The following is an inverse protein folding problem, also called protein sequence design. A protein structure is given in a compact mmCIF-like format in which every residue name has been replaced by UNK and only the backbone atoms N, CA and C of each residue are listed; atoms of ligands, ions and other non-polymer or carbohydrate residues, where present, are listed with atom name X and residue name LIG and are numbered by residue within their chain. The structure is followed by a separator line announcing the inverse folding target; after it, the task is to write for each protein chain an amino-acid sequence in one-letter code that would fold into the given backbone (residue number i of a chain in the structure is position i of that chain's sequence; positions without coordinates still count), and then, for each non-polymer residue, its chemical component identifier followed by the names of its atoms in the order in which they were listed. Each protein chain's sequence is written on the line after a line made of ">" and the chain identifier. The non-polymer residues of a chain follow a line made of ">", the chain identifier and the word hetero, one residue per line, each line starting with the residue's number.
data_IF_085967068219
#
_entry.id   IF_085967068219
#
_cell.length_a   1.000
_cell.length_b   1.000
_cell.length_c   1.000
_cell.angle_alpha   90.00
_cell.angle_beta   90.00
_cell.angle_gamma   90.00
#
_symmetry.space_group_name_H-M   'P 1'
#
loop_
_entity.id
_entity.type
_entity.pdbx_description
1 polymer ?
#
# COMPACT_ATOMS: atom_id res chain seq x y z
N UNK A 1 22.64 9.42 25.68
CA UNK A 1 21.98 10.34 24.61
C UNK A 1 21.02 9.60 23.51
N UNK A 2 19.76 9.61 23.04
CA UNK A 2 18.84 8.77 22.12
C UNK A 2 19.05 8.77 21.05
N UNK A 3 19.72 7.45 20.97
CA UNK A 3 19.29 7.13 19.59
C UNK A 3 18.12 6.37 18.75
N UNK A 4 17.44 7.49 17.93
CA UNK A 4 16.13 7.63 17.69
C UNK A 4 16.55 6.89 16.60
N UNK A 5 15.67 5.58 16.05
CA UNK A 5 15.60 4.14 15.62
C UNK A 5 14.52 4.80 14.71
N UNK A 6 15.05 5.55 13.22
CA UNK A 6 13.95 5.78 12.71
C UNK A 6 13.59 4.22 11.84
N UNK A 7 12.22 4.24 12.55
CA UNK A 7 12.19 2.42 11.79
C UNK A 7 11.61 3.30 10.35
N UNK A 8 12.65 3.17 9.64
CA UNK A 8 11.80 3.28 7.80
C UNK A 8 10.96 1.84 7.77
N UNK A 9 9.29 1.68 7.97
CA UNK A 9 8.31 1.37 7.41
C UNK A 9 8.27 1.91 6.11
N UNK A 10 9.06 0.32 5.27
CA UNK A 10 8.86 -0.07 4.22
C UNK A 10 7.55 -0.57 3.93
N UNK A 11 7.08 -0.26 3.89
CA UNK A 11 4.94 -0.09 3.72
C UNK A 11 5.28 -1.01 2.20
N UNK A 12 5.16 -2.19 2.06
CA UNK A 12 5.22 -3.32 0.72
C UNK A 12 3.62 -3.15 0.38
N UNK A 13 3.30 -3.05 -0.61
CA UNK A 13 2.32 -2.72 -0.96
C UNK A 13 1.96 -3.28 -2.59
N UNK A 14 0.86 -3.85 -2.49
CA UNK A 14 0.04 -4.16 -4.18
C UNK A 14 0.07 -2.93 -5.28
N UNK A 15 0.96 -2.89 -5.93
CA UNK A 15 0.93 -1.78 -7.29
C UNK A 15 0.46 -2.54 -8.44
N UNK A 16 -0.61 -2.33 -8.19
CA UNK A 16 -1.56 -2.53 -9.40
C UNK A 16 -1.58 -1.48 -10.77
N UNK A 17 -0.77 -1.65 -11.78
CA UNK A 17 -0.12 -0.80 -12.80
C UNK A 17 -1.31 -0.81 -14.12
N UNK A 18 -2.14 -0.26 -13.91
CA UNK A 18 -3.15 -0.26 -14.86
C UNK A 18 -2.64 1.03 -15.66
N UNK A 19 -2.01 0.40 -17.12
CA UNK A 19 -1.98 0.78 -18.63
C UNK A 19 -3.17 0.29 -19.18
N UNK A 20 -3.86 1.19 -19.64
CA UNK A 20 -5.04 0.58 -20.41
C UNK A 20 -4.64 0.91 -21.80
N UNK A 21 -4.29 0.32 -22.62
CA UNK A 21 -3.78 0.23 -24.14
C UNK A 21 -5.24 0.46 -24.95
N UNK A 22 -5.44 1.75 -25.22
CA UNK A 22 -6.57 2.25 -26.07
C UNK A 22 -7.26 1.41 -27.34
N UNK A 23 -8.39 0.70 -26.66
CA UNK A 23 -8.95 0.14 -27.33
C UNK A 23 -10.46 0.91 -27.79
N UNK A 24 -10.81 1.59 -28.47
CA UNK A 24 -11.74 2.18 -28.92
C UNK A 24 -12.61 1.02 -29.29
N UNK A 25 -14.09 1.63 -28.44
CA UNK A 25 -15.04 0.33 -28.52
C UNK A 25 -15.16 -0.79 -28.33
N UNK A 26 -16.00 -1.63 -27.18
CA UNK A 26 -16.22 -2.70 -26.18
C UNK A 26 -15.36 -3.59 -25.38
N UNK A 27 -15.46 -3.54 -23.82
CA UNK A 27 -15.82 -4.74 -23.06
C UNK A 27 -14.57 -5.21 -22.79
N UNK A 28 -14.15 -5.57 -21.76
CA UNK A 28 -13.33 -6.24 -21.19
C UNK A 28 -11.97 -7.11 -21.77
N UNK A 29 -10.94 -6.98 -20.96
CA UNK A 29 -9.76 -7.30 -21.69
C UNK A 29 -8.79 -7.57 -20.38
N UNK A 30 -9.06 -9.33 -20.61
CA UNK A 30 -7.57 -10.23 -19.66
C UNK A 30 -6.36 -10.00 -20.68
N UNK A 31 -5.09 -9.89 -19.77
CA UNK A 31 -4.37 -10.40 -19.91
C UNK A 31 -2.77 -10.01 -21.66
N UNK A 32 -1.70 -9.67 -21.35
CA UNK A 32 -0.60 -9.29 -21.56
C UNK A 32 0.16 -9.45 -22.91
N UNK A 33 0.82 -8.94 -23.40
CA UNK A 33 2.00 -9.22 -23.92
C UNK A 33 2.98 -8.60 -24.99
N UNK A 34 4.24 -7.54 -24.97
CA UNK A 34 5.31 -6.85 -25.49
C UNK A 34 4.84 -5.33 -26.04
N UNK A 35 5.74 -4.87 -25.98
CA UNK A 35 6.87 -3.97 -25.63
C UNK A 35 7.59 -2.52 -26.50
N UNK A 36 7.63 -1.74 -25.70
CA UNK A 36 8.40 -0.66 -25.94
C UNK A 36 8.63 0.35 -27.40
N UNK A 37 7.92 1.73 -26.83
CA UNK A 37 8.40 2.95 -28.02
C UNK A 37 7.47 3.85 -26.73
N UNK A 38 8.08 4.93 -25.81
CA UNK A 38 7.80 6.21 -25.40
C UNK A 38 6.34 6.18 -24.99
N UNK A 39 6.14 5.77 -23.04
CA UNK A 39 4.90 6.76 -22.53
C UNK A 39 3.78 6.34 -22.91
N UNK A 40 3.00 5.25 -22.00
CA UNK A 40 1.56 4.57 -22.24
C UNK A 40 0.60 5.13 -21.54
N UNK A 41 0.26 6.40 -21.88
CA UNK A 41 -1.01 6.83 -21.36
C UNK A 41 -2.13 6.48 -21.64
N UNK A 42 -3.47 6.20 -20.98
CA UNK A 42 -4.53 6.29 -21.46
C UNK A 42 -4.96 7.42 -21.79
N UNK A 43 -6.27 7.65 -23.03
CA UNK A 43 -6.50 9.01 -23.34
C UNK A 43 -8.46 8.41 -24.11
N UNK A 44 -9.60 9.17 -23.05
CA UNK A 44 -10.70 9.13 -24.17
C UNK A 44 -10.84 9.55 -25.16
N UNK A 45 -12.05 9.95 -25.62
CA UNK A 45 -12.16 10.65 -26.58
C UNK A 45 -12.10 11.82 -26.24
N UNK A 46 -12.40 12.90 -27.20
CA UNK A 46 -12.00 14.63 -26.90
C UNK A 46 -13.71 15.12 -26.83
N UNK A 47 -14.19 15.85 -25.64
CA UNK A 47 -15.02 16.24 -25.52
C UNK A 47 -16.32 15.80 -25.27
N UNK A 48 -15.98 14.03 -24.32
CA UNK A 48 -16.79 13.68 -24.07
C UNK A 48 -17.77 13.77 -22.68
N UNK A 49 -18.81 13.31 -22.37
CA UNK A 49 -19.47 13.77 -20.66
C UNK A 49 -19.04 12.94 -20.05
N UNK A 50 -18.33 13.36 -18.96
CA UNK A 50 -17.96 12.57 -17.92
C UNK A 50 -17.06 11.14 -18.03
N UNK A 51 -16.27 11.66 -18.66
CA UNK A 51 -15.20 10.66 -19.15
C UNK A 51 -14.51 9.73 -17.36
N UNK A 52 -14.10 8.48 -18.04
CA UNK A 52 -13.55 7.81 -16.79
C UNK A 52 -12.42 6.53 -17.43
N UNK A 53 -11.94 6.18 -16.23
CA UNK A 53 -11.23 5.08 -16.58
C UNK A 53 -11.36 4.17 -15.31
N UNK A 54 -11.25 2.67 -15.19
CA UNK A 54 -11.54 1.68 -14.30
C UNK A 54 -10.51 0.69 -14.38
N UNK A 55 -10.00 0.46 -12.84
CA UNK A 55 -9.52 -0.33 -12.35
C UNK A 55 -10.61 -1.80 -11.85
N UNK A 56 -10.45 -3.16 -12.51
CA UNK A 56 -11.47 -4.04 -11.46
C UNK A 56 -9.82 -4.89 -10.80
N UNK A 57 -10.10 -5.09 -10.01
CA UNK A 57 -8.97 -5.70 -8.79
C UNK A 57 -9.42 -7.11 -8.58
N UNK A 58 -10.90 -7.49 -9.34
CA UNK A 58 -11.14 -9.07 -9.09
C UNK A 58 -11.78 -9.71 -7.63
N UNK A 59 -11.66 -9.18 -7.02
CA UNK A 59 -12.14 -9.00 -5.35
C UNK A 59 -12.05 -7.61 -4.93
N UNK A 60 -12.76 -7.62 -3.78
CA UNK A 60 -12.64 -7.04 -2.58
C UNK A 60 -11.26 -6.64 -2.16
N UNK A 61 -10.89 -5.31 -1.91
CA UNK A 61 -9.76 -5.13 -1.21
C UNK A 61 -9.82 -3.88 -0.62
N UNK A 62 -9.45 -4.01 0.95
CA UNK A 62 -8.93 -2.47 1.44
C UNK A 62 -7.64 -1.40 0.85
N UNK A 63 -8.66 -0.46 0.15
CA UNK A 63 -7.35 0.21 -0.49
C UNK A 63 -6.94 1.24 0.92
N UNK A 64 -5.47 1.14 0.65
CA UNK A 64 -4.95 2.27 1.61
C UNK A 64 -4.70 3.85 0.94
N UNK A 65 -4.13 3.96 -0.32
CA UNK A 65 -3.43 5.01 -1.50
C UNK A 65 -3.52 4.56 -2.53
N UNK A 66 -3.49 5.73 -3.47
CA UNK A 66 -4.01 5.81 -4.93
C UNK A 66 -2.57 6.52 -5.47
N UNK A 67 -1.99 6.66 -6.40
CA UNK A 67 -0.83 7.61 -6.81
C UNK A 67 -1.87 7.69 -8.59
N UNK A 68 -1.63 8.59 -8.73
CA UNK A 68 -1.97 8.88 -10.12
C UNK A 68 -0.93 9.70 -10.81
N UNK A 69 -0.01 9.28 -12.19
CA UNK A 69 0.66 9.71 -12.52
C UNK A 69 -0.26 10.88 -14.13
N UNK A 70 0.25 12.36 -14.02
CA UNK A 70 -0.40 13.02 -15.50
C UNK A 70 0.14 13.28 -16.68
N UNK A 71 -0.05 13.42 -17.93
CA UNK A 71 0.28 13.78 -18.79
C UNK A 71 1.89 14.78 -18.70
N UNK A 72 2.92 13.84 -19.51
CA UNK A 72 3.97 14.66 -19.32
C UNK A 72 4.75 16.29 -20.67
N UNK A 73 3.67 15.41 -21.70
CA UNK A 73 4.52 16.11 -22.77
C UNK A 73 3.22 17.79 -23.08
N UNK A 74 1.92 17.61 -22.41
CA UNK A 74 0.97 18.68 -22.81
C UNK A 74 0.40 18.79 -21.85
N UNK A 75 -0.52 19.80 -21.07
CA UNK A 75 -2.39 19.78 -21.00
C UNK A 75 -2.42 19.27 -19.41
N UNK A 76 -2.08 19.31 -18.39
CA UNK A 76 -1.68 18.92 -17.38
C UNK A 76 -3.02 18.69 -17.02
N UNK A 77 -3.61 20.06 -17.06
CA UNK A 77 -4.72 21.29 -16.23
C UNK A 77 -5.91 20.37 -16.40
N UNK A 78 -6.02 19.27 -17.67
CA UNK A 78 -7.14 18.18 -18.22
C UNK A 78 -7.98 17.59 -17.32
N UNK A 79 -6.82 17.19 -16.23
CA UNK A 79 -7.21 16.24 -15.41
C UNK A 79 -7.76 17.05 -13.94
N UNK A 80 -7.71 18.20 -14.00
CA UNK A 80 -8.12 19.24 -12.67
C UNK A 80 -9.60 19.01 -12.51
N UNK A 81 -10.07 18.37 -11.32
CA UNK A 81 -11.40 18.24 -10.73
C UNK A 81 -11.73 17.02 -11.10
N UNK A 82 -10.80 15.83 -11.59
CA UNK A 82 -10.93 14.42 -11.22
C UNK A 82 -11.56 13.89 -9.84
N UNK A 83 -12.27 13.03 -10.22
CA UNK A 83 -12.59 12.31 -8.66
C UNK A 83 -12.12 10.79 -9.08
N UNK A 84 -11.28 10.32 -7.81
CA UNK A 84 -11.25 8.98 -7.72
C UNK A 84 -12.17 7.93 -6.61
N UNK A 85 -13.00 7.46 -7.37
CA UNK A 85 -13.57 6.77 -6.19
C UNK A 85 -14.01 5.35 -6.25
N UNK A 86 -13.67 4.27 -4.92
CA UNK A 86 -13.77 3.15 -4.54
C UNK A 86 -15.17 2.55 -4.63
N UNK A 87 -15.37 1.35 -4.82
CA UNK A 87 -16.96 0.89 -4.22
C UNK A 87 -16.59 -0.79 -4.90
N UNK A 88 -17.28 -1.49 -4.54
CA UNK A 88 -18.19 -3.17 -4.95
C UNK A 88 -18.49 -2.70 -6.17
N UNK A 89 -19.36 -1.96 -6.41
CA UNK A 89 -20.63 -1.85 -7.76
C UNK A 89 -20.02 -0.74 -9.22
N UNK A 90 -20.40 -0.91 -10.30
CA UNK A 90 -19.81 -0.05 -11.52
C UNK A 90 -20.53 0.88 -11.38
N UNK A 91 -20.03 2.43 -10.75
CA UNK A 91 -20.48 3.54 -10.59
C UNK A 91 -21.16 4.07 -12.23
N UNK A 92 -22.02 4.73 -12.22
CA UNK A 92 -22.61 5.63 -10.82
C UNK A 92 -23.86 4.66 -10.49
N UNK A 93 -23.34 4.23 -8.60
CA UNK A 93 -24.25 3.61 -8.10
C UNK A 93 -24.11 3.99 -6.27
N UNK A 94 -25.09 4.02 -5.41
CA UNK A 94 -25.01 4.81 -4.26
C UNK A 94 -23.95 4.16 -3.34
N UNK A 95 -23.14 2.91 -3.91
CA UNK A 95 -22.47 2.34 -3.03
C UNK A 95 -20.86 2.30 -3.38
N UNK A 96 -20.52 3.74 -4.40
CA UNK A 96 -19.36 4.01 -4.76
C UNK A 96 -18.86 4.89 -4.09
N UNK A 97 -18.24 5.33 -3.50
CA UNK A 97 -17.36 6.51 -2.37
C UNK A 97 -16.40 7.15 -2.81
N UNK A 98 -16.28 8.64 -3.00
CA UNK A 98 -15.44 9.35 -3.21
C UNK A 98 -14.48 9.35 -2.25
N UNK A 99 -12.83 8.60 -2.58
CA UNK A 99 -11.59 8.62 -1.84
C UNK A 99 -11.31 9.86 -2.03
N UNK A 100 -10.95 10.50 -3.21
CA UNK A 100 -10.26 12.16 -3.36
C UNK A 100 -10.63 13.10 -4.72
N UNK A 101 -10.38 13.85 -4.56
CA UNK A 101 -10.66 14.86 -5.92
C UNK A 101 -9.16 15.77 -6.10
N UNK A 102 -8.80 15.09 -7.60
CA UNK A 102 -7.28 16.08 -8.16
C UNK A 102 -7.86 17.55 -8.37
N UNK A 103 -7.07 18.26 -7.47
CA UNK A 103 -7.34 19.65 -7.60
C UNK A 103 -6.70 20.05 -9.14
N UNK A 104 -4.69 19.55 -8.72
CA UNK A 104 -3.65 19.46 -10.11
C UNK A 104 -2.53 18.44 -9.53
N UNK A 105 -1.95 18.39 -10.88
CA UNK A 105 -0.77 17.41 -10.78
C UNK A 105 -0.50 17.65 -11.77
N UNK A 106 1.14 18.89 -11.56
CA UNK A 106 1.50 19.00 -12.65
C UNK A 106 2.09 17.77 -14.01
N UNK A 107 3.20 18.50 -14.83
CA UNK A 107 3.11 17.22 -16.14
C UNK A 107 3.97 16.79 -15.84
N UNK A 108 3.52 15.11 -16.16
CA UNK A 108 4.28 14.21 -16.00
C UNK A 108 4.84 13.98 -14.56
N UNK A 109 4.02 14.71 -13.21
CA UNK A 109 4.46 14.54 -12.03
C UNK A 109 3.26 13.46 -11.78
N UNK A 110 3.55 13.05 -10.80
CA UNK A 110 2.53 11.69 -9.63
C UNK A 110 2.46 12.61 -7.97
N UNK A 111 0.84 12.19 -7.92
CA UNK A 111 0.51 12.54 -6.94
C UNK A 111 0.18 11.58 -6.26
N UNK A 112 -0.36 11.29 -4.84
CA UNK A 112 -0.36 10.06 -3.86
C UNK A 112 -1.47 10.68 -3.29
N UNK A 113 -2.83 10.13 -2.99
CA UNK A 113 -4.00 10.35 -2.66
C UNK A 113 -4.21 9.43 -1.63
N UNK A 114 -4.67 9.87 -0.34
CA UNK A 114 -4.69 8.71 0.80
C UNK A 114 -6.58 9.03 1.21
N UNK A 115 -6.95 7.53 1.08
CA UNK A 115 -8.69 7.92 1.11
C UNK A 115 -8.96 8.51 2.41
N UNK A 116 -10.14 9.25 2.46
CA UNK A 116 -11.18 9.32 3.58
C UNK A 116 -11.51 8.65 4.62
N UNK A 117 -10.84 8.68 5.67
CA UNK A 117 -10.76 7.73 6.90
C UNK A 117 -9.66 6.83 6.95
N UNK A 118 -8.71 6.72 5.98
CA UNK A 118 -7.34 6.00 6.21
C UNK A 118 -7.51 5.07 4.95
N UNK A 119 -8.55 4.36 4.79
CA UNK A 119 -8.32 3.26 3.82
C UNK A 119 -9.72 2.72 3.38
N UNK A 120 -10.09 2.60 2.29
CA UNK A 120 -11.34 2.16 1.63
C UNK A 120 -11.82 0.82 1.53
N UNK A 121 -12.90 -0.12 1.55
CA UNK A 121 -13.30 -1.01 1.22
C UNK A 121 -13.68 -0.98 -0.24
N UNK A 122 -12.92 -1.63 -1.32
CA UNK A 122 -13.75 -2.13 -2.42
C UNK A 122 -13.13 -2.64 -3.60
N UNK A 123 -14.12 -2.96 -4.66
CA UNK A 123 -13.37 -4.26 -5.78
C UNK A 123 -12.73 -3.00 -6.82
N UNK A 124 -13.52 -1.92 -6.98
CA UNK A 124 -13.04 -1.20 -8.09
C UNK A 124 -12.75 0.08 -7.80
N UNK A 125 -11.86 0.57 -8.66
CA UNK A 125 -11.29 1.89 -8.21
C UNK A 125 -11.19 2.77 -9.68
N UNK A 126 -12.38 4.03 -9.86
CA UNK A 126 -12.46 4.37 -10.57
C UNK A 126 -11.68 5.79 -10.66
N UNK A 127 -11.63 6.18 -11.88
CA UNK A 127 -11.00 7.88 -12.17
C UNK A 127 -12.19 8.74 -12.96
N UNK A 128 -12.52 9.31 -13.10
CA UNK A 128 -13.67 9.99 -13.05
C UNK A 128 -13.76 11.49 -13.54
N UNK A 129 -13.52 12.23 -14.66
CA UNK A 129 -13.80 13.92 -14.66
C UNK A 129 -15.30 14.42 -14.98
N UNK A 130 -15.76 15.22 -13.94
CA UNK A 130 -17.13 15.40 -14.12
C UNK A 130 -17.40 16.29 -14.71
N UNK A 131 -18.55 16.42 -15.92
CA UNK A 131 -18.46 17.53 -16.44
C UNK A 131 -18.52 17.48 -18.36
N UNK A 132 -18.92 18.22 -18.74
CA UNK A 132 -18.98 17.97 -20.71
C UNK A 132 -17.76 18.61 -21.12
N UNK A 133 -17.68 18.13 -22.22
CA UNK A 133 -16.27 18.59 -23.22
C UNK A 133 -15.19 18.16 -22.48
N UNK A 134 -14.94 17.47 -21.59
CA UNK A 134 -14.17 16.37 -20.82
C UNK A 134 -13.05 15.33 -21.63
N UNK A 135 -11.80 15.39 -21.38
CA UNK A 135 -10.56 14.57 -22.03
C UNK A 135 -10.17 13.84 -20.66
N UNK A 136 -10.01 12.40 -20.19
CA UNK A 136 -9.30 11.82 -19.32
C UNK A 136 -8.20 11.56 -20.33
N UNK A 137 -6.97 11.27 -19.70
CA UNK A 137 -5.76 11.18 -19.70
C UNK A 137 -4.76 10.73 -18.48
N UNK A 138 -4.80 9.37 -18.51
CA UNK A 138 -3.70 8.37 -17.04
C UNK A 138 -2.85 8.26 -17.61
N UNK A 139 -1.43 8.28 -17.11
CA UNK A 139 -0.53 7.94 -17.77
C UNK A 139 -0.01 6.69 -16.94
N UNK A 140 -0.05 6.36 -15.16
CA UNK A 140 -0.42 5.78 -14.49
C UNK A 140 -1.17 5.69 -13.70
N UNK A 141 -1.99 4.26 -13.54
CA UNK A 141 -2.79 4.32 -11.76
C UNK A 141 -1.75 2.99 -11.09
N UNK A 142 -1.85 3.93 -10.01
CA UNK A 142 -1.00 2.81 -8.66
C UNK A 142 -1.90 2.68 -7.30
N UNK A 143 -2.74 1.65 -7.70
CA UNK A 143 -3.84 1.51 -6.62
C UNK A 143 -3.20 0.38 -5.04
N UNK A 144 -2.75 1.24 -4.27
CA UNK A 144 -1.94 0.53 -2.80
C UNK A 144 -3.27 -0.08 -2.14
N UNK A 145 -2.76 -1.65 -2.00
CA UNK A 145 -4.33 -2.30 -1.54
C UNK A 145 -3.78 -3.32 -0.72
N UNK A 146 -4.89 -3.88 0.11
CA UNK A 146 -4.76 -4.98 0.80
C UNK A 146 -5.72 -6.30 0.82
N UNK A 147 -6.04 -7.31 0.10
CA UNK A 147 -7.12 -8.23 0.06
C UNK A 147 -7.85 -7.89 1.50
N UNK A 148 -9.64 -7.26 1.08
CA UNK A 148 -10.32 -8.13 2.17
C UNK A 148 -10.56 -9.39 1.87
N UNK A 149 -10.44 -10.45 2.44
CA UNK A 149 -10.15 -11.52 3.21
C UNK A 149 -11.68 -11.86 3.36
N UNK A 150 -11.79 -13.21 2.56
CA UNK A 150 -13.27 -13.81 2.79
C UNK A 150 -13.50 -14.66 4.27
N UNK A 151 -13.96 -14.04 5.13
CA UNK A 151 -14.30 -14.72 6.26
C UNK A 151 -15.25 -16.44 6.04
N UNK A 152 -14.10 -17.05 6.24
CA UNK A 152 -14.39 -18.71 6.37
C UNK A 152 -15.48 -18.88 7.47
N UNK A 153 -15.89 -20.38 7.52
CA UNK A 153 -16.88 -20.92 9.01
C UNK A 153 -16.13 -20.66 9.98
N UNK A 154 -16.45 -20.20 11.25
CA UNK A 154 -15.72 -19.94 12.26
C UNK A 154 -16.26 -21.68 12.79
N UNK A 155 -15.71 -21.77 14.42
CA UNK A 155 -15.57 -23.32 14.87
C UNK A 155 -17.53 -23.26 15.09
N UNK A 156 -18.32 -22.68 15.92
CA UNK A 156 -19.45 -22.65 16.03
C UNK A 156 -19.94 -21.18 15.77
N UNK A 157 -21.51 -21.11 15.34
CA UNK A 157 -22.09 -20.02 14.92
C UNK A 157 -23.09 -19.75 16.53
N UNK A 158 -23.11 -18.51 17.16
CA UNK A 158 -24.15 -18.66 18.21
C UNK A 158 -25.13 -17.31 18.11
N UNK A 159 -26.22 -17.37 17.97
CA UNK A 159 -26.88 -16.04 17.77
C UNK A 159 -27.19 -15.58 16.30
N UNK A 160 -27.17 -13.98 16.35
CA UNK A 160 -26.85 -13.39 15.09
C UNK A 160 -25.06 -13.28 14.59
N UNK A 161 -24.04 -14.04 15.49
CA UNK A 161 -22.61 -13.94 15.79
C UNK A 161 -22.03 -14.39 14.39
N UNK A 162 -22.81 -13.91 13.30
CA UNK A 162 -21.90 -14.79 11.75
C UNK A 162 -20.51 -14.51 11.73
N UNK A 163 -19.64 -15.67 11.22
CA UNK A 163 -18.13 -15.43 11.00
C UNK A 163 -17.93 -13.98 10.18
N UNK A 164 -18.49 -13.46 9.06
CA UNK A 164 -18.84 -12.31 8.05
C UNK A 164 -18.78 -11.03 9.04
N UNK A 165 -19.34 -10.79 10.15
CA UNK A 165 -19.29 -10.15 10.65
C UNK A 165 -18.07 -9.39 11.03
N UNK A 166 -16.76 -10.14 11.44
CA UNK A 166 -15.73 -9.83 11.66
C UNK A 166 -14.34 -9.42 10.47
N UNK A 167 -15.57 -8.97 9.42
CA UNK A 167 -14.67 -8.83 8.21
C UNK A 167 -15.65 -7.51 7.73
N UNK A 168 -16.38 -7.28 8.23
CA UNK A 168 -17.82 -6.37 7.21
C UNK A 168 -17.54 -4.85 7.51
N UNK A 169 -16.49 -4.35 7.77
CA UNK A 169 -15.75 -3.17 7.90
C UNK A 169 -16.75 -2.04 8.86
N UNK A 170 -17.25 -3.10 10.06
CA UNK A 170 -18.29 -2.22 11.32
C UNK A 170 -17.23 -2.74 12.48
N UNK A 171 -16.86 -1.47 12.71
CA UNK A 171 -15.73 -1.54 14.07
C UNK A 171 -16.67 -1.81 15.54
N UNK A 172 -18.07 -1.18 15.46
CA UNK A 172 -18.64 -0.54 16.56
C UNK A 172 -18.48 -0.89 17.60
N UNK A 173 -17.91 -2.30 17.92
CA UNK A 173 -17.83 -3.22 19.68
C UNK A 173 -19.01 -3.56 19.99
N UNK A 174 -19.72 -2.97 19.67
CA UNK A 174 -21.36 -3.23 19.93
C UNK A 174 -22.32 -4.11 19.73
N UNK A 175 -22.43 -5.68 20.45
CA UNK A 175 -22.56 -6.89 19.82
C UNK A 175 -24.30 -6.93 18.74
N UNK A 176 -25.16 -6.05 19.74
CA UNK A 176 -26.49 -5.38 19.05
C UNK A 176 -26.51 -5.17 18.10
N UNK A 177 -25.65 -4.23 17.21
CA UNK A 177 -25.34 -3.47 16.34
C UNK A 177 -25.17 -4.97 14.88
N UNK A 178 -24.75 -6.16 15.26
CA UNK A 178 -24.79 -6.69 14.11
C UNK A 178 -23.45 -6.64 13.57
N UNK A 179 -22.61 -6.05 14.16
CA UNK A 179 -21.09 -5.70 14.14
C UNK A 179 -19.98 -6.96 14.55
N UNK A 180 -20.63 -7.95 15.16
CA UNK A 180 -19.27 -8.55 15.94
C UNK A 180 -20.25 -10.43 15.48
N UNK A 181 -18.75 -11.14 15.78
CA UNK A 181 -19.37 -12.69 15.74
C UNK A 181 -19.58 -12.85 16.96
N UNK A 182 -20.12 -14.12 16.87
CA UNK A 182 -19.72 -14.82 18.42
C UNK A 182 -20.04 -16.63 18.08
N UNK A 183 -18.98 -17.18 18.87
CA UNK A 183 -19.28 -18.15 19.03
C UNK A 183 -20.37 -19.18 20.03
N UNK A 184 -20.34 -20.17 20.43
CA UNK A 184 -20.62 -20.83 21.44
C UNK A 184 -19.66 -21.31 22.48
N UNK A 185 -19.62 -21.34 23.95
CA UNK A 185 -19.19 -21.77 24.60
C UNK A 185 -18.79 -23.22 24.52
N UNK A 186 -17.18 -23.61 24.17
CA UNK A 186 -16.88 -25.06 23.61
C UNK A 186 -14.99 -24.75 23.96
N UNK A 187 -14.47 -25.46 23.43
CA UNK A 187 -13.01 -25.91 23.42
C UNK A 187 -12.51 -25.71 22.30
N UNK A 188 -11.51 -24.24 22.32
CA UNK A 188 -10.46 -23.79 21.41
C UNK A 188 -11.23 -23.38 20.31
N UNK A 189 -11.98 -22.41 20.63
CA UNK A 189 -12.99 -21.40 19.79
C UNK A 189 -12.14 -20.78 18.74
N UNK A 190 -12.29 -20.66 17.45
CA UNK A 190 -11.90 -20.21 16.54
C UNK A 190 -12.68 -19.54 15.25
N UNK A 191 -11.77 -18.40 14.65
CA UNK A 191 -12.46 -18.29 13.14
C UNK A 191 -11.13 -18.13 12.49
N UNK A 192 -11.41 -17.82 11.32
CA UNK A 192 -10.56 -17.90 10.19
C UNK A 192 -11.16 -16.82 9.21
N UNK A 193 -10.39 -16.23 8.28
CA UNK A 193 -10.40 -15.52 7.27
C UNK A 193 -9.52 -16.15 5.82
N UNK A 194 -9.60 -16.36 4.94
CA UNK A 194 -9.09 -16.57 3.23
C UNK A 194 -8.54 -16.00 3.09
N UNK A 195 -7.42 -15.38 2.97
CA UNK A 195 -6.88 -14.01 1.83
C UNK A 195 -6.91 -14.71 0.22
N UNK A 196 -7.49 -15.89 0.14
CA UNK A 196 -7.82 -16.07 -1.10
C UNK A 196 -6.61 -16.36 -2.19
N UNK A 197 -5.05 -15.73 -1.86
CA UNK A 197 -3.95 -16.51 -2.29
C UNK A 197 -3.05 -16.06 -0.89
N UNK A 198 -1.33 -16.54 -0.87
CA UNK A 198 -0.62 -16.94 -0.02
C UNK A 198 -0.27 -15.22 0.13
N UNK A 199 0.14 -14.45 0.80
CA UNK A 199 0.16 -13.17 1.43
C UNK A 199 1.36 -13.28 2.43
N UNK A 200 1.89 -12.23 2.53
CA UNK A 200 2.95 -12.11 3.16
C UNK A 200 2.63 -10.67 4.23
N UNK A 201 1.82 -10.99 5.53
CA UNK A 201 1.27 -10.33 6.58
C UNK A 201 2.35 -9.92 7.42
N UNK A 202 2.00 -8.12 7.01
CA UNK A 202 2.36 -7.75 7.86
C UNK A 202 1.99 -7.33 9.38
N UNK A 203 0.79 -7.00 9.30
CA UNK A 203 0.14 -6.56 10.47
C UNK A 203 -1.37 -7.47 10.63
N UNK A 204 -1.74 -7.73 11.83
CA UNK A 204 -3.70 -8.23 12.50
C UNK A 204 -3.72 -7.10 13.68
N UNK A 205 -5.07 -6.35 13.23
CA UNK A 205 -5.83 -5.45 14.10
C UNK A 205 -6.83 -6.31 14.54
N UNK A 206 -7.36 -6.69 15.82
CA UNK A 206 -8.51 -6.92 16.35
C UNK A 206 -9.23 -6.19 17.14
N UNK A 207 -10.40 -5.91 16.65
CA UNK A 207 -10.94 -5.04 17.89
C UNK A 207 -12.41 -5.78 18.10
N UNK A 208 -12.31 -5.51 19.56
CA UNK A 208 -13.17 -6.61 20.69
C UNK A 208 -14.50 -5.91 20.96
N UNK A 209 -15.19 -6.88 21.48
CA UNK A 209 -16.48 -6.24 22.24
C UNK A 209 -16.33 -5.45 23.36
N UNK A 210 -17.29 -4.27 23.11
CA UNK A 210 -17.36 -3.09 24.58
C UNK A 210 -18.50 -2.48 25.29
N UNK A 211 -19.65 -3.36 24.44
CA UNK A 211 -21.07 -3.13 25.70
C UNK A 211 -20.74 -4.50 26.53
N UNK A 212 -20.42 -5.52 26.82
CA UNK A 212 -19.97 -6.32 27.54
C UNK A 212 -18.83 -7.56 27.65
N UNK A 213 -18.04 -8.16 27.95
CA UNK A 213 -17.68 -9.43 28.21
C UNK A 213 -16.19 -9.08 27.49
N UNK A 214 -15.91 -8.17 27.32
CA UNK A 214 -14.54 -7.52 26.70
C UNK A 214 -13.25 -8.77 27.36
N UNK A 215 -13.43 -9.24 28.44
CA UNK A 215 -12.70 -10.02 29.09
C UNK A 215 -12.08 -11.64 28.29
N UNK A 216 -13.59 -11.72 27.41
CA UNK A 216 -13.35 -13.30 26.44
C UNK A 216 -12.33 -13.44 25.96
N UNK A 217 -12.00 -12.02 25.20
CA UNK A 217 -10.86 -12.43 24.21
C UNK A 217 -9.31 -12.55 24.57
N UNK A 218 -9.55 -12.08 26.24
CA UNK A 218 -7.89 -12.50 27.06
C UNK A 218 -7.39 -14.05 26.45
N UNK A 219 -6.39 -14.43 26.22
CA UNK A 219 -5.73 -15.45 25.42
C UNK A 219 -5.86 -15.85 24.03
N UNK A 220 -6.55 -15.18 23.58
CA UNK A 220 -6.53 -15.38 21.87
C UNK A 220 -5.18 -14.89 21.34
N UNK A 221 -4.97 -15.96 20.05
CA UNK A 221 -3.86 -16.06 19.92
C UNK A 221 -4.31 -15.73 18.30
N UNK A 222 -2.92 -15.35 17.26
CA UNK A 222 -3.01 -15.08 16.00
C UNK A 222 -2.60 -16.20 15.63
N UNK A 223 -2.83 -16.97 14.59
CA UNK A 223 -1.90 -18.11 13.92
C UNK A 223 -2.15 -17.50 12.25
N UNK A 224 -1.18 -17.56 11.31
CA UNK A 224 -0.83 -17.65 9.80
C UNK A 224 -0.01 -18.09 9.42
N UNK A 225 -0.28 -18.93 8.46
CA UNK A 225 -0.29 -19.72 7.50
C UNK A 225 -1.00 -20.41 6.23
N UNK A 226 -0.75 -21.38 5.87
CA UNK A 226 -1.12 -21.98 4.60
C UNK A 226 -2.08 -23.74 4.82
N UNK A 227 -1.55 -24.17 6.20
CA UNK A 227 -2.37 -25.47 6.48
C UNK A 227 -3.91 -24.73 6.86
N UNK A 228 -4.63 -25.94 6.19
CA UNK A 228 -5.34 -26.18 7.07
C UNK A 228 -5.92 -27.16 8.39
N UNK A 229 -4.81 -27.58 8.45
CA UNK A 229 -4.85 -29.02 8.94
C UNK A 229 -5.15 -28.77 10.99
N UNK A 230 -6.10 -29.21 11.74
CA UNK A 230 -6.54 -28.76 12.73
C UNK A 230 -7.04 -27.75 12.70
N UNK A 231 -7.88 -26.96 12.06
CA UNK A 231 -8.57 -25.77 11.95
C UNK A 231 -7.46 -24.59 11.29
N UNK A 232 -6.40 -24.87 11.35
CA UNK A 232 -5.09 -23.78 11.20
C UNK A 232 -4.78 -23.44 12.50
N UNK A 233 -4.95 -25.12 13.58
CA UNK A 233 -4.15 -24.22 14.67
C UNK A 233 -2.83 -24.57 14.87
N UNK A 234 -2.12 -25.18 13.67
CA UNK A 234 -0.92 -25.13 13.82
C UNK A 234 -0.08 -24.88 13.12
N UNK A 235 -0.59 -23.38 12.38
CA UNK A 235 -0.22 -22.86 11.82
C UNK A 235 1.16 -21.62 12.82
N UNK A 236 1.78 -21.22 12.28
CA UNK A 236 2.85 -20.07 13.18
C UNK A 236 2.22 -19.18 13.47
N UNK A 237 2.09 -19.02 14.77
CA UNK A 237 1.67 -18.05 15.44
C UNK A 237 2.39 -16.13 15.33
N UNK A 238 1.56 -15.36 14.70
CA UNK A 238 1.85 -14.22 15.01
C UNK A 238 1.95 -13.35 16.41
N UNK A 239 1.22 -13.53 17.20
CA UNK A 239 0.80 -13.16 18.19
C UNK A 239 -0.27 -13.27 19.37
N UNK A 240 -0.75 -12.87 20.26
CA UNK A 240 -0.97 -13.26 21.24
C UNK A 240 -1.87 -11.64 22.67
N UNK A 241 -2.93 -12.28 23.07
CA UNK A 241 -3.51 -11.12 23.73
C UNK A 241 -3.20 -11.50 25.44
N UNK A 242 -2.45 -10.80 26.03
CA UNK A 242 -2.11 -11.29 27.63
C UNK A 242 -2.88 -10.86 28.42
N UNK A 243 -3.16 -9.27 27.79
CA UNK A 243 -3.77 -8.64 29.01
C UNK A 243 -4.76 -7.39 27.87
N UNK A 244 -6.20 -6.85 28.11
CA UNK A 244 -6.78 -5.93 27.66
C UNK A 244 -6.21 -4.51 28.02
N UNK A 245 -5.70 -4.20 29.54
CA UNK A 245 -5.14 -2.95 29.63
C UNK A 245 -6.33 -1.82 29.39
N UNK A 246 -7.71 -2.15 29.32
CA UNK A 246 -9.08 -1.37 28.87
C UNK A 246 -8.82 -0.20 27.49
N UNK A 247 -8.12 -1.50 26.56
CA UNK A 247 -7.72 -1.28 25.24
C UNK A 247 -8.73 -2.59 24.42
N UNK A 248 -10.10 -1.85 23.25
CA UNK A 248 -10.65 -2.21 22.77
C UNK A 248 -10.11 -2.75 21.66
N UNK A 249 -9.35 -2.07 20.81
CA UNK A 249 -8.22 -2.27 19.34
C UNK A 249 -6.86 -3.22 20.00
N UNK A 250 -6.28 -4.24 19.19
CA UNK A 250 -5.00 -4.98 19.51
C UNK A 250 -4.67 -5.08 18.23
N UNK A 251 -3.67 -3.82 18.02
CA UNK A 251 -2.61 -4.28 16.52
C UNK A 251 -1.27 -4.79 16.86
N UNK A 252 -1.37 -6.17 16.24
CA UNK A 252 0.26 -7.14 16.00
C UNK A 252 0.85 -6.86 15.02
N UNK A 253 2.22 -6.90 14.93
CA UNK A 253 3.60 -6.87 14.33
C UNK A 253 3.54 -8.14 13.90
N UNK A 254 3.35 -8.39 12.52
CA UNK A 254 3.06 -9.89 12.08
C UNK A 254 4.76 -10.74 11.18
N UNK A 255 5.55 -9.28 11.45
CA UNK A 255 6.77 -9.28 10.10
C UNK A 255 6.64 -10.33 9.32
N UNK A 256 5.72 -9.65 8.30
CA UNK A 256 5.84 -10.18 6.70
C UNK A 256 5.69 -12.01 6.72
N UNK A 257 5.21 -12.23 7.92
CA UNK A 257 4.36 -13.96 7.77
C UNK A 257 3.82 -14.22 7.05
N UNK A 258 4.19 -15.41 6.05
CA UNK A 258 3.74 -15.79 5.26
C UNK A 258 2.56 -17.01 5.29
N UNK A 259 0.88 -16.62 4.72
CA UNK A 259 -0.02 -17.40 4.59
C UNK A 259 -1.23 -16.97 4.03
N UNK A 260 -1.71 -17.80 3.62
CA UNK A 260 -3.28 -17.60 3.09
C UNK A 260 -4.60 -17.48 4.07
N UNK A 261 -4.16 -18.12 5.44
CA UNK A 261 -5.08 -18.00 5.99
C UNK A 261 -4.70 -17.01 7.11
N UNK A 262 -5.57 -16.40 7.51
CA UNK A 262 -5.56 -15.98 9.23
C UNK A 262 -6.40 -16.10 9.97
N UNK A 263 -6.04 -17.42 11.34
CA UNK A 263 -7.23 -18.03 12.06
C UNK A 263 -6.99 -16.98 13.54
N UNK A 264 -8.00 -16.47 14.74
CA UNK A 264 -7.66 -15.77 16.19
C UNK A 264 -8.32 -17.23 16.55
N UNK A 265 -8.04 -17.54 17.70
CA UNK A 265 -8.44 -18.58 18.39
C UNK A 265 -7.87 -19.01 19.64
N UNK A 266 -8.90 -18.85 20.59
CA UNK A 266 -8.33 -19.09 21.78
C UNK A 266 -8.08 -20.64 22.43
N UNK A 267 -7.17 -20.77 22.97
CA UNK A 267 -6.94 -22.37 23.53
C UNK A 267 -7.91 -22.35 25.35
N UNK A 268 -8.13 -23.31 25.07
CA UNK A 268 -9.22 -23.55 26.31
C UNK A 268 -10.60 -23.85 26.20
N UNK A 269 -12.00 -23.31 27.25
CA UNK A 269 -12.86 -23.38 27.03
C UNK A 269 -13.06 -21.91 27.21
N UNK A 270 -13.77 -21.15 25.88
CA UNK A 270 -14.41 -19.87 26.04
C UNK A 270 -15.10 -19.62 24.86
N UNK A 271 -15.79 -18.11 24.79
CA UNK A 271 -16.80 -17.77 23.80
C UNK A 271 -15.65 -16.97 22.74
N UNK A 272 -15.28 -16.62 21.53
CA UNK A 272 -14.73 -16.11 20.86
C UNK A 272 -16.08 -15.09 20.38
N UNK A 273 -15.63 -13.52 20.68
CA UNK A 273 -16.01 -12.79 19.84
C UNK A 273 -15.25 -11.90 19.23
N UNK A 274 -15.69 -11.55 18.20
CA UNK A 274 -14.40 -10.64 17.29
C UNK A 274 -15.16 -9.55 16.40
N UNK A 275 -15.22 -7.96 16.99
CA UNK A 275 -16.48 -7.32 15.82
C UNK A 275 -15.84 -7.03 15.11
N UNK A 276 -14.34 -6.44 14.38
CA UNK A 276 -13.72 -6.77 13.48
C UNK A 276 -12.26 -6.80 13.31
N UNK A 277 -11.37 -7.65 12.54
CA UNK A 277 -10.28 -8.29 12.27
C UNK A 277 -9.72 -7.41 10.77
N UNK A 278 -8.92 -6.54 11.26
CA UNK A 278 -8.01 -6.13 9.75
C UNK A 278 -6.51 -6.87 9.68
N UNK A 279 -6.51 -7.12 8.58
CA UNK A 279 -5.28 -8.19 7.71
C UNK A 279 -4.10 -7.07 6.99
N UNK A 280 -3.18 -6.71 7.81
CA UNK A 280 -2.46 -6.10 6.38
C UNK A 280 -1.70 -6.56 5.75
N UNK A 281 -1.71 -6.75 4.67
CA UNK A 281 -0.94 -7.83 3.97
C UNK A 281 -0.56 -7.30 2.39
N UNK A 282 0.32 -8.07 1.47
CA UNK A 282 0.40 -8.05 0.31
C UNK A 282 0.78 -9.51 -0.66
N UNK A 283 0.67 -9.67 -1.61
CA UNK A 283 1.35 -10.55 -1.92
C UNK A 283 2.53 -11.80 -2.17
N UNK A 284 2.58 -12.57 -1.99
CA UNK A 284 3.85 -13.05 -1.33
C UNK A 284 4.75 -13.40 -2.90
N UNK A 285 3.89 -13.39 -4.02
CA UNK A 285 4.45 -13.42 -5.41
C UNK A 285 4.94 -11.84 -6.13
N UNK A 286 4.80 -10.65 -5.11
CA UNK A 286 5.13 -9.75 -5.71
C UNK A 286 6.90 -9.66 -4.91
N UNK A 287 6.92 -10.81 -3.65
CA UNK A 287 8.77 -10.94 -3.21
C UNK A 287 9.59 -11.37 -4.18
N UNK A 288 9.47 -11.48 -5.61
CA UNK A 288 10.40 -11.93 -6.74
C UNK A 288 10.30 -10.96 -7.33
N UNK A 289 10.15 -9.52 -7.53
CA UNK A 289 10.84 -8.35 -8.34
C UNK A 289 12.34 -7.73 -7.57
N UNK A 290 13.19 -8.49 -8.22
CA UNK A 290 14.42 -8.02 -8.04
C UNK A 290 14.56 -6.23 -7.87
N UNK A 291 14.98 -5.93 -6.90
CA UNK A 291 15.29 -4.37 -6.51
C UNK A 291 16.89 -4.73 -6.92
N UNK A 292 17.02 -4.17 -8.48
CA UNK A 292 18.04 -4.37 -8.95
C UNK A 292 18.14 -2.86 -8.44
N UNK A 293 18.90 -2.56 -7.07
CA UNK A 293 19.50 -0.92 -7.26
C UNK A 293 20.65 -1.47 -8.03
N UNK A 294 20.10 -0.29 -9.43
CA UNK A 294 20.80 0.53 -10.00
C UNK A 294 21.58 1.39 -8.79
N UNK A 295 22.23 1.31 -8.53
CA UNK A 295 23.48 2.35 -7.65
C UNK A 295 23.32 2.83 -8.48
N UNK A 296 22.69 3.90 -9.15
CA UNK A 296 22.89 5.45 -10.24
C UNK A 296 23.76 6.28 -9.13
N UNK A 297 25.31 6.12 -9.51
CA UNK A 297 26.16 6.82 -9.22
C UNK A 297 25.75 8.51 -9.03
N UNK A 298 25.31 8.80 -7.79
CA UNK A 298 25.39 10.33 -8.21
C UNK A 298 26.77 10.66 -8.34
N UNK A 299 26.44 11.53 -9.83
CA UNK A 299 27.29 12.16 -10.11
C UNK A 299 26.81 13.36 -9.33
N UNK A 300 27.59 14.08 -8.06
CA UNK A 300 27.93 15.38 -7.62
C UNK A 300 28.40 15.66 -9.27
N UNK A 301 27.60 16.66 -8.87
CA UNK A 301 28.20 17.94 -10.33
C UNK A 301 28.75 19.23 -9.29
N UNK A 302 30.46 18.81 -8.97
CA UNK A 302 30.77 19.81 -8.47
C UNK A 302 30.89 20.72 -9.44
N UNK A 303 30.48 22.14 -9.62
CA UNK A 303 30.71 22.77 -10.28
C UNK A 303 32.53 24.06 -9.50
N UNK A 304 33.36 22.94 -10.30
CA UNK A 304 34.72 23.95 -9.93
C UNK A 304 35.06 24.21 -11.13
N UNK A 305 35.48 25.54 -10.24
CA UNK A 305 35.88 26.64 -11.34
C UNK A 305 37.02 26.60 -11.90
N UNK A 306 37.29 26.13 -12.96
CA UNK A 306 38.17 26.02 -14.03
C UNK A 306 38.34 27.60 -14.35
N UNK A 307 38.86 28.46 -13.52
CA UNK A 307 39.77 29.53 -14.05
C UNK A 307 41.10 28.65 -15.23
N UNK A 308 41.06 28.66 -16.25
CA UNK A 308 41.66 28.36 -17.03
C UNK A 308 43.48 28.11 -17.12
N UNK A 309 44.01 27.58 -16.63
CA UNK A 309 45.29 27.39 -17.15
C UNK A 309 45.15 26.68 -18.63
N UNK A 310 45.18 27.41 -19.37
CA UNK A 310 45.20 27.87 -20.93
C UNK A 310 46.02 29.41 -20.82
N UNK A 311 47.47 29.09 -20.72
CA UNK A 311 48.37 29.69 -20.96
C UNK A 311 49.99 28.84 -20.94
N UNK A 312 49.92 27.76 -22.00
CA UNK A 312 50.98 26.99 -21.73
C UNK A 312 51.10 26.10 -23.66
N UNK A 313 51.38 27.24 -23.97
CA UNK A 313 51.29 27.46 -25.79
C UNK A 313 51.06 28.53 -26.25
N UNK A 314 52.18 29.21 -25.85
CA UNK A 314 52.60 30.57 -26.72
C UNK A 314 53.90 31.45 -25.76
N UNK A 315 55.03 30.89 -25.49
CA UNK A 315 56.26 31.07 -25.72
C UNK A 315 57.15 30.28 -25.23
N UNK A 316 57.64 29.55 -26.67
CA UNK A 316 59.08 28.84 -26.76
C UNK A 316 59.99 30.01 -27.53
N UNK A 317 60.25 31.10 -26.95
CA UNK A 317 61.26 32.14 -27.45
C UNK A 317 61.75 33.09 -26.79
N UNK A 318 62.59 32.82 -25.95
CA UNK A 318 63.77 33.78 -26.08
C UNK A 318 64.57 33.41 -24.49
N UNK A 319 65.96 33.16 -24.63
CA UNK A 319 66.94 33.48 -23.79
C UNK A 319 67.29 32.86 -22.44
N UNK A 320 67.87 31.93 -22.81
CA UNK A 320 69.05 31.41 -21.68
C UNK A 320 68.98 32.11 -20.39
N UNK A 321 69.34 31.81 -19.37
CA UNK A 321 70.81 31.98 -18.55
C UNK A 321 70.69 32.06 -16.86
N UNK A 322 71.57 31.34 -16.22
CA UNK A 322 72.02 31.59 -14.71
C UNK A 322 71.53 31.07 -13.28
N UNK A 323 71.96 29.67 -13.28
CA UNK A 323 72.66 29.17 -12.04
C UNK A 323 72.11 29.07 -10.22
N UNK A 324 71.82 28.30 -9.91
CA UNK A 324 72.48 28.05 -8.04
C UNK A 324 71.51 28.65 -6.83
N UNK A 325 71.32 28.09 -5.79
CA UNK A 325 71.65 28.02 -4.49
C UNK A 325 70.45 27.88 -3.87
N UNK A 326 69.64 27.29 -2.77
CA UNK A 326 69.88 26.61 -1.99
C UNK A 326 69.04 26.34 -0.57
N UNK A 327 68.74 25.65 -0.03
CA UNK A 327 68.11 25.04 0.98
C UNK A 327 68.08 25.79 1.90
N UNK A 328 66.83 25.72 3.47
CA UNK A 328 66.37 25.97 4.89
C UNK A 328 65.23 25.66 5.04
N UNK A 329 64.55 25.07 5.96
CA UNK A 329 64.40 25.02 7.06
C UNK A 329 63.22 26.08 7.71
N UNK A 330 62.03 26.02 8.31
CA UNK A 330 61.74 24.92 9.24
C UNK A 330 60.56 25.82 9.93
N UNK A 331 59.47 24.72 10.11
CA UNK A 331 58.63 24.85 11.62
C UNK A 331 57.19 25.69 11.23
N UNK A 332 56.58 24.82 12.02
CA UNK A 332 55.63 25.20 13.56
C UNK A 332 54.71 26.13 13.16
N UNK A 333 53.06 26.02 13.02
CA UNK A 333 52.60 26.26 14.19
C UNK A 333 50.62 26.13 13.89
N UNK A 334 49.75 24.60 14.19
CA UNK A 334 49.16 24.71 15.15
C UNK A 334 47.74 26.22 15.16
N UNK A 335 47.02 24.84 15.13
CA UNK A 335 45.50 25.13 15.30
C UNK A 335 45.07 26.82 15.17
N UNK A 336 43.46 26.80 14.83
CA UNK A 336 42.23 26.51 15.33
C UNK A 336 41.58 26.10 14.34
#
# INVERSE_FOLDING_TARGET
>A
KQIVLFLLFFSFLLIFKGVQSSLTSRRDAHSTFLAVLHGSCSHTAVGETNPWWRLDLRQTFVIISIKVTNRGDCCAERLDGAEILVGDSVPPTDSTIRCATISHIAAGKTSTYQCDGGSMVGRFVNVMIPGKSKTLTLCEVEVYAVPAGKALPQSTVSSDGLPSHAVSGCSSGVYGNLCCTHTVLQRDPWWRVDLLAVHKVSAVTIFNRVDCCAERLLGAQILIGNSLENNGMKNPRCGAIFSLDNRRTFTFQCNLMEGRYVTVAIPGDNVLTLCEVEVYAFPASMSAMNITSTTQKCKILTKRHEITTKKLAETHKMSTKVTHNGPNNVQDHHCC
#
